data_IF_890746348070
#
_entry.id   IF_890746348070
#
_cell.length_a   1.000
_cell.length_b   1.000
_cell.length_c   1.000
_cell.angle_alpha   90.00
_cell.angle_beta   90.00
_cell.angle_gamma   90.00
#
_symmetry.space_group_name_H-M   'P 1'
#
loop_
_entity.id
_entity.type
_entity.pdbx_description
1 polymer ?
#
# COMPACT_ATOMS: atom_id res chain seq x y z
N UNK A 1 7.31 -16.83 -0.92
CA UNK A 1 7.11 -15.83 0.15
C UNK A 1 7.26 -14.47 -0.38
N UNK A 2 6.86 -13.53 0.16
CA UNK A 2 7.24 -12.13 -0.10
C UNK A 2 7.96 -11.99 1.53
N UNK A 3 9.35 -11.04 1.23
CA UNK A 3 9.88 -10.35 1.80
C UNK A 3 9.56 -9.37 1.90
N UNK A 4 8.59 -8.59 3.19
CA UNK A 4 8.68 -7.03 3.01
C UNK A 4 9.32 -6.02 3.91
N UNK A 5 10.07 -5.06 2.48
CA UNK A 5 10.53 -4.02 3.37
C UNK A 5 9.78 -2.70 3.84
N UNK A 6 9.70 -2.04 4.93
CA UNK A 6 9.38 -1.65 5.86
C UNK A 6 10.36 0.02 6.40
N UNK A 7 10.23 -0.12 7.42
CA UNK A 7 11.30 0.69 7.45
C UNK A 7 12.45 1.23 6.87
N UNK A 8 13.16 0.19 6.27
CA UNK A 8 13.95 0.08 5.24
C UNK A 8 13.92 1.17 4.09
N UNK A 9 12.75 0.99 3.67
CA UNK A 9 12.33 2.03 2.46
C UNK A 9 11.38 3.25 2.53
N UNK A 10 10.47 3.34 3.91
CA UNK A 10 10.37 4.22 4.37
C UNK A 10 9.31 4.44 2.90
N UNK A 11 8.63 4.08 2.43
CA UNK A 11 8.00 4.57 1.37
C UNK A 11 8.79 5.68 0.43
N UNK A 12 9.80 6.09 0.04
CA UNK A 12 11.15 6.54 -0.13
C UNK A 12 11.13 6.11 -2.03
N UNK A 13 11.45 6.17 -2.99
CA UNK A 13 11.46 6.17 -3.83
C UNK A 13 13.20 5.47 -4.49
N UNK A 14 14.14 6.75 -3.69
CA UNK A 14 15.65 6.88 -4.04
C UNK A 14 16.03 5.49 -2.91
N UNK A 15 15.15 4.95 -1.54
CA UNK A 15 15.79 4.22 -1.23
C UNK A 15 15.50 2.70 -1.42
N UNK A 16 14.15 2.51 -2.05
CA UNK A 16 13.52 1.66 -2.93
C UNK A 16 14.62 1.07 -4.12
N UNK A 17 14.92 2.19 -5.16
CA UNK A 17 15.94 1.90 -6.03
C UNK A 17 17.20 1.11 -5.98
N UNK A 18 17.66 1.90 -4.80
CA UNK A 18 18.95 1.12 -3.70
C UNK A 18 18.55 -0.41 -3.39
N UNK A 19 17.10 -0.84 -2.58
CA UNK A 19 16.82 -1.74 -2.34
C UNK A 19 16.81 -3.16 -3.43
N UNK A 20 16.13 -2.37 -5.00
CA UNK A 20 16.15 -3.22 -6.12
C UNK A 20 17.57 -3.41 -6.28
N UNK A 21 18.93 -2.41 -6.25
CA UNK A 21 19.92 -3.31 -7.04
C UNK A 21 20.27 -3.94 -5.88
N UNK A 22 19.75 -4.05 -5.08
CA UNK A 22 20.49 -5.41 -3.74
C UNK A 22 20.34 -6.51 -3.51
N UNK A 23 18.76 -6.35 -4.58
CA UNK A 23 17.86 -7.49 -4.49
C UNK A 23 17.00 -7.58 -2.81
N UNK A 24 17.18 -6.79 -2.38
CA UNK A 24 16.61 -6.65 -0.99
C UNK A 24 15.42 -7.12 0.09
N UNK A 25 14.49 -6.71 -0.70
CA UNK A 25 12.81 -7.44 -0.54
C UNK A 25 12.67 -7.92 -2.11
N UNK A 26 11.42 -8.01 -2.15
CA UNK A 26 10.50 -8.46 -3.31
C UNK A 26 8.38 -8.07 -3.10
N UNK A 27 8.90 -7.11 -1.95
CA UNK A 27 8.20 -6.96 -1.68
C UNK A 27 8.08 -4.92 -0.77
N UNK A 28 7.22 -4.05 -0.91
CA UNK A 28 7.54 -3.00 0.03
C UNK A 28 6.04 -2.44 0.71
N UNK A 29 6.20 -2.40 1.98
CA UNK A 29 4.94 -1.27 2.47
C UNK A 29 5.29 0.34 2.37
N UNK A 30 3.71 0.70 1.60
CA UNK A 30 3.44 1.98 1.57
C UNK A 30 2.75 2.55 2.52
N UNK A 31 3.25 3.68 2.83
CA UNK A 31 2.66 4.51 4.09
C UNK A 31 2.51 5.98 3.42
N UNK A 32 2.05 6.58 2.84
CA UNK A 32 1.79 7.71 2.34
C UNK A 32 1.78 8.82 3.38
N UNK A 33 2.19 9.13 4.52
CA UNK A 33 2.20 9.80 5.32
C UNK A 33 3.44 9.86 5.93
N UNK A 34 4.61 8.81 5.39
CA UNK A 34 5.92 8.77 5.48
C UNK A 34 6.72 9.55 4.72
N UNK A 35 6.31 9.72 3.20
CA UNK A 35 6.46 10.31 2.56
C UNK A 35 5.83 11.99 2.68
N UNK A 36 4.95 12.03 2.71
CA UNK A 36 3.91 13.45 2.94
C UNK A 36 3.07 13.82 1.62
N UNK A 37 3.49 13.36 0.11
CA UNK A 37 2.49 13.41 -0.38
C UNK A 37 2.24 12.54 -1.70
N UNK A 38 0.78 12.62 -2.04
CA UNK A 38 0.58 11.75 -2.92
C UNK A 38 1.74 11.10 -4.43
N UNK A 39 2.01 12.09 -4.66
CA UNK A 39 2.85 12.10 -6.21
C UNK A 39 4.12 11.31 -5.98
N UNK A 40 4.63 11.57 -4.52
CA UNK A 40 6.15 10.89 -4.32
C UNK A 40 5.49 9.67 -3.92
N UNK A 41 4.62 9.21 -3.46
CA UNK A 41 3.92 7.87 -2.89
C UNK A 41 3.52 7.15 -4.00
N UNK A 42 3.23 7.81 -5.42
CA UNK A 42 2.37 7.28 -6.50
C UNK A 42 4.37 6.56 -7.11
N UNK A 43 5.16 7.78 -7.33
CA UNK A 43 6.50 7.41 -7.91
C UNK A 43 7.15 6.43 -7.12
N UNK A 44 6.69 6.28 -5.74
CA UNK A 44 7.53 5.00 -5.42
C UNK A 44 6.47 3.83 -5.53
N UNK A 45 5.83 3.80 -5.56
CA UNK A 45 4.54 2.83 -6.25
C UNK A 45 4.86 2.16 -7.71
N UNK A 46 5.06 3.01 -8.59
CA UNK A 46 5.12 2.80 -9.68
C UNK A 46 6.54 2.06 -9.86
N UNK A 47 8.23 2.53 -9.55
CA UNK A 47 8.89 2.29 -9.18
C UNK A 47 9.01 0.87 -9.05
N UNK A 48 8.38 0.42 -7.54
CA UNK A 48 7.80 -0.38 -7.12
C UNK A 48 7.11 -2.21 -8.32
N UNK A 49 6.22 -1.16 -8.98
CA UNK A 49 5.45 -2.60 -9.73
C UNK A 49 6.87 -2.97 -10.81
N UNK A 50 7.23 -1.30 -11.79
CA UNK A 50 7.99 -1.54 -12.63
C UNK A 50 9.20 -3.20 -12.20
N UNK A 51 9.80 -2.64 -11.17
CA UNK A 51 10.45 -3.82 -10.74
C UNK A 51 10.06 -4.88 -10.34
N UNK A 52 8.86 -5.61 -10.42
CA UNK A 52 8.41 -6.63 -9.80
C UNK A 52 8.12 -6.71 -8.29
N UNK A 53 8.15 -5.96 -7.92
CA UNK A 53 8.10 -5.47 -6.12
C UNK A 53 6.83 -5.52 -5.64
N UNK A 54 6.12 -6.31 -5.14
CA UNK A 54 4.79 -5.96 -4.60
C UNK A 54 4.75 -5.01 -3.77
N UNK A 55 3.71 -4.06 -4.01
CA UNK A 55 3.35 -2.80 -3.17
C UNK A 55 2.08 -3.25 -2.38
N UNK A 56 2.48 -2.76 -0.72
CA UNK A 56 1.41 -3.10 0.24
C UNK A 56 1.10 -2.05 1.07
N UNK A 57 0.15 -1.66 0.38
CA UNK A 57 -0.53 -0.15 1.14
C UNK A 57 -1.17 -0.21 2.44
N UNK A 58 -0.48 0.45 3.37
CA UNK A 58 -0.61 0.12 4.96
C UNK A 58 -1.00 1.35 5.25
N UNK A 59 -1.87 0.88 6.59
CA UNK A 59 -2.15 2.14 7.96
C UNK A 59 -0.61 2.53 8.86
N UNK A 60 -0.66 3.42 9.74
CA UNK A 60 -0.15 3.55 10.78
C UNK A 60 -0.47 2.83 12.58
N UNK A 61 0.58 2.96 13.29
CA UNK A 61 0.28 2.42 14.57
C UNK A 61 -0.59 3.59 14.98
N UNK A 62 -0.96 4.47 14.88
CA UNK A 62 -2.06 5.92 15.58
C UNK A 62 -2.49 6.51 14.49
N UNK A 63 -3.85 4.99 13.79
CA UNK A 63 -3.97 5.43 13.00
C UNK A 63 -5.97 6.05 13.62
N UNK A 64 -6.80 6.57 12.66
CA UNK A 64 -7.98 7.10 12.96
C UNK A 64 -8.58 6.49 12.06
N UNK A 65 -10.05 7.04 11.78
CA UNK A 65 -11.29 6.56 11.11
C UNK A 65 -11.18 6.75 10.14
N UNK A 66 -10.20 7.24 9.39
CA UNK A 66 -10.40 7.99 8.06
C UNK A 66 -9.46 6.85 6.90
N UNK A 67 -10.26 6.29 5.82
CA UNK A 67 -10.64 5.82 5.02
C UNK A 67 -9.36 5.55 3.98
N UNK A 68 -8.80 6.98 3.61
CA UNK A 68 -7.90 7.45 2.25
C UNK A 68 -7.58 6.40 1.86
N UNK A 69 -6.55 5.19 3.09
CA UNK A 69 -5.90 4.35 2.69
C UNK A 69 -6.38 3.18 1.80
N UNK A 70 -7.90 3.05 1.66
CA UNK A 70 -8.35 1.99 0.54
C UNK A 70 -8.85 2.61 -0.43
N UNK A 71 -9.09 3.85 -0.75
CA UNK A 71 -8.92 4.11 -2.36
C UNK A 71 -7.43 4.28 -2.53
N UNK A 72 -6.50 4.83 -1.72
CA UNK A 72 -5.09 4.52 -2.47
C UNK A 72 -4.80 3.29 -2.90
N UNK A 73 -5.00 1.95 -2.34
CA UNK A 73 -5.31 0.81 -2.75
C UNK A 73 -5.44 0.45 -3.63
N UNK A 74 -6.57 0.81 -3.79
CA UNK A 74 -7.51 0.30 -5.23
C UNK A 74 -6.78 1.08 -6.36
N UNK A 75 -6.69 2.69 -5.89
CA UNK A 75 -6.35 3.83 -6.82
C UNK A 75 -4.88 3.30 -7.49
N UNK A 76 -4.10 2.75 -6.79
CA UNK A 76 -3.00 2.72 -6.81
C UNK A 76 -2.75 1.13 -7.87
N UNK A 77 -4.22 0.51 -7.64
CA UNK A 77 -4.29 -0.92 -7.97
C UNK A 77 -2.93 -1.78 -7.17
N UNK A 78 -2.74 -1.51 -6.07
CA UNK A 78 -1.93 -2.32 -5.02
C UNK A 78 -2.97 -3.87 -4.94
N UNK A 79 -1.75 -4.86 -4.98
CA UNK A 79 -2.35 -6.06 -4.85
C UNK A 79 -2.98 -6.51 -3.44
N UNK A 80 -2.01 -5.82 -2.41
CA UNK A 80 -2.77 -6.03 -0.87
C UNK A 80 -2.77 -4.73 -0.05
N UNK A 81 -3.34 -4.68 1.04
CA UNK A 81 -4.00 -3.62 1.97
C UNK A 81 -3.59 -4.23 3.09
N UNK A 82 -2.83 -3.60 4.22
CA UNK A 82 -2.68 -4.17 5.75
C UNK A 82 -3.30 -3.10 6.26
N UNK A 83 -4.22 -3.32 6.84
CA UNK A 83 -5.32 -2.69 7.81
C UNK A 83 -5.66 -2.68 9.53
N UNK A 84 -4.90 -4.24 9.17
CA UNK A 84 -5.74 -4.69 11.16
C UNK A 84 -7.12 -5.05 10.50
N UNK A 85 -7.73 -5.80 11.55
CA UNK A 85 -9.58 -6.22 11.67
C UNK A 85 -9.86 -5.56 13.26
N UNK A 86 -9.32 -5.11 14.39
CA UNK A 86 -9.70 -4.87 15.31
C UNK A 86 -9.81 -3.67 15.66
N UNK A 87 -10.71 -3.23 15.93
CA UNK A 87 -10.81 -1.22 15.95
C UNK A 87 -11.66 -0.72 15.20
N UNK A 88 -12.37 0.26 15.59
CA UNK A 88 -13.20 1.12 14.71
C UNK A 88 -12.43 1.74 13.47
N UNK A 89 -10.82 2.07 13.79
CA UNK A 89 -10.01 3.04 13.32
C UNK A 89 -9.30 2.17 11.87
N UNK A 90 -9.33 0.82 11.86
CA UNK A 90 -8.87 -0.39 11.38
C UNK A 90 -10.58 -0.89 10.36
N UNK A 91 -11.38 -1.07 11.12
CA UNK A 91 -12.93 -1.48 10.16
C UNK A 91 -13.16 -0.33 9.82
N UNK A 92 -13.37 0.60 10.12
CA UNK A 92 -13.34 1.96 8.45
C UNK A 92 -13.62 1.57 7.36
N UNK A 93 -11.29 1.51 6.72
CA UNK A 93 -11.11 0.72 5.71
C UNK A 93 -11.13 -0.40 5.34
N UNK A 94 -11.57 -1.11 5.84
CA UNK A 94 -12.47 -2.45 5.67
C UNK A 94 -13.92 -2.04 5.18
N UNK A 95 -14.66 -1.66 5.92
CA UNK A 95 -15.85 -1.09 5.53
C UNK A 95 -15.62 -0.31 3.88
N UNK A 96 -14.98 1.06 3.87
CA UNK A 96 -15.04 1.56 2.81
C UNK A 96 -14.30 0.43 1.61
N UNK A 97 -13.31 -0.54 1.47
CA UNK A 97 -13.04 -1.39 0.45
C UNK A 97 -14.59 -2.33 0.05
N UNK A 98 -15.62 -2.31 1.28
CA UNK A 98 -16.71 -2.85 0.60
C UNK A 98 -17.52 -1.84 -0.29
N UNK A 99 -17.56 -0.74 0.08
CA UNK A 99 -18.46 0.33 -0.80
C UNK A 99 -17.72 0.74 -1.83
N UNK A 100 -16.20 0.73 -2.65
CA UNK A 100 -15.50 0.61 -3.40
C UNK A 100 -16.08 -0.60 -4.50
N UNK A 101 -16.33 -1.98 -3.75
CA UNK A 101 -16.15 -2.78 -4.61
C UNK A 101 -18.08 -2.59 -4.87
N UNK A 102 -18.95 -2.38 -4.10
CA UNK A 102 -19.85 -2.02 -4.68
C UNK A 102 -19.96 -1.30 -5.44
N UNK A 103 -19.45 0.30 -6.31
CA UNK A 103 -19.19 1.03 -6.66
C UNK A 103 -18.60 0.73 -8.13
N UNK A 104 -17.82 -0.17 -8.16
CA UNK A 104 -16.71 -0.79 -9.14
C UNK A 104 -17.67 -1.67 -10.24
N UNK A 105 -18.15 -1.43 -11.46
CA UNK A 105 -18.30 -2.20 -12.54
C UNK A 105 -18.28 -3.34 -12.12
N UNK A 106 -16.63 -4.03 -12.36
CA UNK A 106 -16.22 -5.75 -12.45
C UNK A 106 -14.47 -5.40 -11.17
N UNK A 107 -15.46 -5.39 -9.91
CA UNK A 107 -14.54 -5.82 -8.90
C UNK A 107 -13.73 -7.24 -8.87
N UNK A 108 -12.65 -7.55 -8.43
CA UNK A 108 -11.72 -8.59 -8.97
C UNK A 108 -10.42 -8.62 -7.69
N UNK A 109 -10.87 -9.65 -6.79
CA UNK A 109 -10.19 -9.58 -5.59
C UNK A 109 -8.98 -10.28 -6.56
N UNK A 110 -7.94 -9.66 -6.31
CA UNK A 110 -6.36 -10.15 -6.25
C UNK A 110 -5.78 -11.96 -5.78
N UNK A 111 -5.36 -12.40 -7.01
CA UNK A 111 -4.92 -14.01 -6.49
C UNK A 111 -3.28 -13.75 -6.49
N UNK A 112 -2.82 -14.47 -5.53
CA UNK A 112 -1.81 -15.06 -5.49
C UNK A 112 -1.02 -16.58 -5.72
#
# INVERSE_FOLDING_TARGET
>A
CLVCGDDLFVTNKDLLAKGIEMKAANAIIIKPNQIGSLSETYATVKLAKENNIVPVVSHRSGETTDETIAHLAVGFSSPMIKTGAIGGERIAKLNELIRIEEELPNPIMNKF
#
